data_IF_498179765346
#
_entry.id   IF_498179765346
#
_cell.length_a   1.000
_cell.length_b   1.000
_cell.length_c   1.000
_cell.angle_alpha   90.00
_cell.angle_beta   90.00
_cell.angle_gamma   90.00
#
_symmetry.space_group_name_H-M   'P 1'
#
loop_
_entity.id
_entity.type
_entity.pdbx_description
1 polymer ?
#
# COMPACT_ATOMS: atom_id res chain seq x y z
N UNK A 1 -7.42 -74.94 -37.24
CA UNK A 1 -7.39 -75.18 -35.59
C UNK A 1 -6.89 -73.57 -35.24
N UNK A 2 -7.80 -73.22 -34.53
CA UNK A 2 -7.40 -72.01 -33.69
C UNK A 2 -6.78 -72.07 -32.20
N UNK A 3 -5.90 -71.59 -31.81
CA UNK A 3 -6.17 -71.93 -30.21
C UNK A 3 -5.79 -69.70 -29.75
N UNK A 4 -6.54 -68.96 -29.74
CA UNK A 4 -6.74 -67.91 -29.34
C UNK A 4 -6.07 -67.91 -27.97
N UNK A 5 -5.34 -67.11 -27.26
CA UNK A 5 -4.74 -66.94 -26.02
C UNK A 5 -5.19 -66.15 -24.97
N UNK A 6 -5.91 -66.60 -24.27
CA UNK A 6 -7.24 -65.83 -23.40
C UNK A 6 -6.31 -64.97 -22.11
N UNK A 7 -6.12 -63.75 -22.37
CA UNK A 7 -5.79 -62.83 -21.55
C UNK A 7 -6.36 -62.22 -20.22
N UNK A 8 -6.47 -63.13 -18.71
CA UNK A 8 -6.90 -62.49 -18.02
C UNK A 8 -6.50 -60.69 -17.56
N UNK A 9 -7.32 -60.13 -17.86
CA UNK A 9 -7.07 -58.40 -17.53
C UNK A 9 -7.46 -58.60 -15.91
N UNK A 10 -6.18 -58.47 -14.79
CA UNK A 10 -6.48 -58.03 -13.72
C UNK A 10 -6.69 -56.51 -13.40
N UNK A 11 -7.91 -56.26 -13.47
CA UNK A 11 -8.14 -54.57 -12.97
C UNK A 11 -7.88 -54.81 -11.34
N UNK A 12 -6.92 -53.74 -11.02
CA UNK A 12 -6.57 -53.59 -9.95
C UNK A 12 -7.44 -52.13 -9.47
N UNK A 13 -8.65 -52.25 -9.38
CA UNK A 13 -9.09 -51.10 -8.62
C UNK A 13 -8.72 -50.61 -7.08
N UNK A 14 -7.50 -49.63 -7.43
CA UNK A 14 -7.08 -48.82 -6.49
C UNK A 14 -7.99 -48.16 -5.46
N UNK A 15 -8.38 -48.53 -4.36
CA UNK A 15 -9.11 -47.70 -3.04
C UNK A 15 -8.26 -46.48 -3.56
N UNK A 16 -9.01 -45.01 -3.37
CA UNK A 16 -8.71 -44.13 -2.87
C UNK A 16 -9.00 -44.03 -1.07
N UNK A 17 -7.68 -44.07 -1.15
CA UNK A 17 -7.10 -43.43 0.23
C UNK A 17 -6.12 -42.08 1.05
N UNK A 18 -6.86 -41.51 1.41
CA UNK A 18 -6.25 -40.06 1.74
C UNK A 18 -6.43 -38.90 1.48
N UNK A 19 -7.86 -39.11 1.19
CA UNK A 19 -7.91 -37.55 1.42
C UNK A 19 -7.42 -36.87 2.44
N UNK A 20 -6.07 -36.14 1.66
CA UNK A 20 -5.80 -34.73 2.63
C UNK A 20 -5.31 -33.48 1.65
N UNK A 21 -6.40 -32.84 1.48
CA UNK A 21 -6.38 -31.93 0.67
C UNK A 21 -5.04 -31.26 0.89
N UNK A 22 -4.57 -30.63 0.34
CA UNK A 22 -2.76 -30.05 0.20
C UNK A 22 -3.20 -28.65 0.88
N UNK A 23 -3.40 -28.27 2.35
CA UNK A 23 -3.34 -27.12 2.88
C UNK A 23 -2.02 -26.72 2.13
N UNK A 24 -2.59 -25.43 1.34
CA UNK A 24 -1.14 -24.75 0.67
C UNK A 24 -0.92 -24.01 1.68
N UNK A 25 0.61 -24.71 1.68
CA UNK A 25 1.32 -24.18 2.78
C UNK A 25 1.09 -22.16 2.69
N UNK A 26 0.69 -21.73 3.45
CA UNK A 26 0.73 -20.42 3.16
C UNK A 26 2.05 -19.30 2.94
N UNK A 27 1.49 -19.23 1.67
CA UNK A 27 2.59 -18.40 1.17
C UNK A 27 3.61 -17.72 2.24
N UNK A 28 5.05 -18.19 2.47
CA UNK A 28 5.73 -17.28 3.53
C UNK A 28 5.98 -16.01 2.97
N UNK A 29 5.28 -15.01 3.83
CA UNK A 29 5.31 -13.26 3.59
C UNK A 29 6.73 -13.62 3.59
N UNK A 30 7.02 -12.60 1.78
CA UNK A 30 8.10 -11.86 1.98
C UNK A 30 9.05 -11.03 2.87
N UNK A 31 9.90 -10.89 3.02
CA UNK A 31 10.87 -10.10 4.28
C UNK A 31 10.37 -9.10 3.37
N UNK A 32 10.43 -7.68 4.08
CA UNK A 32 10.46 -6.14 3.49
C UNK A 32 11.29 -5.94 2.44
N UNK A 33 11.45 -5.33 1.59
CA UNK A 33 12.26 -4.45 0.71
C UNK A 33 11.80 -3.42 0.91
N UNK A 34 13.29 -2.35 1.31
CA UNK A 34 13.39 -1.53 1.28
C UNK A 34 13.18 -0.65 -0.38
N UNK A 35 12.24 -0.06 -0.53
CA UNK A 35 12.01 0.91 -1.93
C UNK A 35 12.77 1.60 -2.03
N UNK A 36 12.82 2.94 -1.07
CA UNK A 36 13.24 4.54 -0.62
C UNK A 36 13.52 4.76 0.38
N UNK A 37 13.94 5.58 0.65
CA UNK A 37 14.25 6.57 2.11
C UNK A 37 14.67 7.48 1.97
N UNK A 38 14.52 8.30 3.17
CA UNK A 38 14.11 9.83 3.23
C UNK A 38 13.97 11.04 1.81
N UNK A 39 12.44 10.37 1.14
CA UNK A 39 12.05 11.16 0.61
C UNK A 39 11.19 12.35 1.36
N UNK A 40 11.21 13.41 0.78
CA UNK A 40 10.41 14.22 1.76
C UNK A 40 12.01 15.41 2.15
N UNK A 41 12.69 14.92 2.49
CA UNK A 41 14.04 15.54 3.11
C UNK A 41 14.73 16.67 2.58
N UNK A 42 15.29 17.76 3.22
CA UNK A 42 15.91 18.38 1.84
C UNK A 42 16.97 17.94 2.19
N UNK A 43 18.48 18.70 1.41
CA UNK A 43 19.80 18.37 1.20
C UNK A 43 20.52 17.77 2.73
N UNK A 44 20.39 18.46 3.11
CA UNK A 44 21.42 18.39 4.67
C UNK A 44 20.75 17.65 6.09
N UNK A 45 19.31 17.71 5.71
CA UNK A 45 18.18 17.86 7.13
C UNK A 45 16.56 17.10 6.66
N UNK A 46 15.93 16.82 7.52
CA UNK A 46 14.43 16.77 7.71
C UNK A 46 13.98 16.80 8.45
N UNK A 47 12.46 17.37 8.72
CA UNK A 47 11.81 17.97 9.08
C UNK A 47 11.55 16.92 9.87
N UNK A 48 10.63 17.59 11.09
CA UNK A 48 10.57 16.28 12.16
C UNK A 48 8.86 16.44 12.39
N UNK A 49 8.37 14.99 11.63
CA UNK A 49 7.19 14.54 12.03
C UNK A 49 6.93 13.69 13.23
N UNK A 50 5.81 14.52 14.23
CA UNK A 50 5.69 14.46 15.20
C UNK A 50 4.38 13.56 15.79
N UNK A 51 3.95 12.46 16.38
CA UNK A 51 2.53 11.70 16.20
C UNK A 51 1.86 11.77 14.65
N UNK A 52 2.04 12.33 14.01
CA UNK A 52 1.65 12.09 12.08
C UNK A 52 1.71 10.98 11.86
N UNK A 53 0.78 10.51 11.44
CA UNK A 53 0.56 9.23 10.10
C UNK A 53 0.47 9.60 8.92
N UNK A 54 1.20 9.01 8.06
CA UNK A 54 1.44 9.32 6.64
C UNK A 54 -0.19 8.72 5.83
N UNK A 55 -0.33 8.98 4.94
CA UNK A 55 -1.56 8.51 4.11
C UNK A 55 -0.81 8.09 2.55
N UNK A 56 -1.74 7.45 1.95
CA UNK A 56 -2.03 6.68 0.71
C UNK A 56 -2.90 7.08 0.17
N UNK A 57 -2.78 7.94 -0.76
CA UNK A 57 -3.75 8.15 -2.12
C UNK A 57 -3.25 8.19 -3.20
N UNK A 58 -4.19 8.25 -4.49
CA UNK A 58 -3.71 8.48 -5.92
C UNK A 58 -4.63 9.66 -6.21
N UNK A 59 -3.58 10.91 -6.01
CA UNK A 59 -3.59 12.33 -6.07
C UNK A 59 -4.34 12.92 -7.20
N UNK A 60 -3.83 12.33 -8.09
CA UNK A 60 -3.79 13.06 -9.26
C UNK A 60 -4.51 12.24 -10.60
N UNK A 61 -5.13 10.82 -10.44
CA UNK A 61 -6.10 9.71 -10.99
C UNK A 61 -5.00 8.86 -12.09
N UNK A 62 -3.89 9.26 -11.50
CA UNK A 62 -2.65 7.93 -12.78
C UNK A 62 -2.68 6.94 -13.05
N UNK A 63 -3.37 6.50 -11.80
CA UNK A 63 -3.69 4.76 -11.19
C UNK A 63 -2.40 4.69 -10.24
N UNK A 64 -1.10 5.56 -10.14
CA UNK A 64 0.01 5.25 -9.03
C UNK A 64 -0.57 6.18 -7.86
N UNK A 65 0.72 5.70 -6.73
CA UNK A 65 -0.18 5.71 -5.38
C UNK A 65 1.19 7.20 -4.65
N UNK A 66 0.68 8.18 -4.57
CA UNK A 66 1.47 9.32 -3.35
C UNK A 66 1.44 8.38 -2.06
N UNK A 67 2.32 9.03 -1.21
CA UNK A 67 2.89 8.81 0.30
C UNK A 67 2.17 10.65 0.60
N UNK A 68 2.00 10.45 1.45
CA UNK A 68 1.50 12.17 1.93
C UNK A 68 2.03 11.96 3.77
N UNK A 69 2.85 13.08 3.90
CA UNK A 69 3.59 12.83 5.20
C UNK A 69 3.33 14.47 5.51
N UNK A 70 3.03 14.18 7.07
CA UNK A 70 2.72 15.66 8.23
C UNK A 70 3.72 15.64 9.10
N UNK A 71 4.62 17.13 8.78
CA UNK A 71 5.62 17.65 9.56
C UNK A 71 5.45 19.43 9.86
N UNK A 72 6.39 20.09 9.98
CA UNK A 72 6.17 21.64 9.79
C UNK A 72 5.53 22.13 8.56
N UNK A 73 5.41 20.87 7.52
CA UNK A 73 4.95 20.73 5.94
C UNK A 73 4.11 19.63 6.07
N UNK A 74 3.43 20.07 5.09
CA UNK A 74 2.65 18.57 4.24
C UNK A 74 3.45 18.33 3.15
N UNK A 75 3.76 17.16 2.88
CA UNK A 75 4.28 17.00 1.60
C UNK A 75 4.06 15.70 0.78
N UNK A 76 4.09 15.17 -0.38
CA UNK A 76 3.81 14.27 -0.99
C UNK A 76 4.88 13.95 -1.85
N UNK A 77 4.75 12.56 -1.75
CA UNK A 77 6.05 11.82 -2.65
C UNK A 77 5.33 10.53 -3.42
N UNK A 78 5.89 10.57 -4.91
CA UNK A 78 5.97 9.20 -5.49
C UNK A 78 6.07 8.26 -5.01
N UNK A 79 5.17 7.40 -4.97
CA UNK A 79 5.29 5.89 -4.02
C UNK A 79 5.98 4.86 -4.87
N UNK A 80 5.91 5.01 -5.93
CA UNK A 80 7.20 4.24 -7.07
C UNK A 80 8.13 4.32 -6.26
N UNK A 81 9.19 5.76 -6.33
CA UNK A 81 10.10 5.77 -6.14
C UNK A 81 11.30 7.04 -5.11
N UNK A 82 10.36 7.23 -3.85
CA UNK A 82 10.06 8.53 -3.24
C UNK A 82 10.51 9.83 -3.58
N UNK A 83 10.60 10.21 -4.56
CA UNK A 83 10.61 11.36 -5.16
C UNK A 83 9.32 12.13 -4.65
N UNK A 84 9.64 13.39 -4.25
CA UNK A 84 8.80 14.64 -4.17
C UNK A 84 8.38 15.54 -4.96
N UNK A 85 7.06 15.28 -4.87
CA UNK A 85 5.89 15.74 -6.19
C UNK A 85 5.69 16.90 -6.00
N UNK A 86 5.49 17.88 -4.37
CA UNK A 86 5.43 18.56 -3.59
C UNK A 86 5.74 19.06 -2.49
N UNK A 87 5.46 19.96 -1.81
CA UNK A 87 5.07 20.30 -0.20
C UNK A 87 4.59 21.56 0.03
N UNK A 88 3.93 22.14 0.71
CA UNK A 88 3.02 23.10 0.82
C UNK A 88 3.39 23.38 2.55
N UNK A 89 4.43 24.95 2.83
CA UNK A 89 3.93 25.14 4.31
C UNK A 89 2.56 25.27 4.97
N UNK A 90 2.53 25.22 5.99
CA UNK A 90 1.02 25.01 6.85
C UNK A 90 0.52 26.56 7.52
N UNK A 91 -0.73 26.69 7.34
CA UNK A 91 -1.14 28.13 7.82
C UNK A 91 -0.86 28.09 9.47
N UNK A 92 -0.79 26.97 10.09
CA UNK A 92 -0.95 26.55 11.97
C UNK A 92 0.53 26.25 11.91
N UNK A 93 0.75 25.80 13.07
CA UNK A 93 1.91 25.13 13.29
C UNK A 93 2.07 23.55 12.82
N UNK A 94 3.07 22.68 13.11
CA UNK A 94 3.15 21.60 12.80
C UNK A 94 1.71 21.17 12.10
N UNK A 95 1.99 19.79 11.35
CA UNK A 95 0.90 18.97 11.73
C UNK A 95 1.33 17.91 12.68
N UNK A 96 0.37 17.64 13.52
CA UNK A 96 0.14 16.79 14.90
C UNK A 96 -0.20 15.26 14.58
N UNK A 97 -1.44 15.60 13.90
CA UNK A 97 -2.69 14.07 13.76
C UNK A 97 -2.14 13.44 12.67
N UNK A 98 -2.83 12.40 11.53
CA UNK A 98 -2.80 11.54 10.67
C UNK A 98 -3.46 12.54 9.57
N UNK A 99 -2.48 12.75 8.40
CA UNK A 99 -3.50 13.43 7.18
C UNK A 99 -4.60 12.36 6.56
N UNK A 100 -5.68 12.50 6.27
CA UNK A 100 -6.85 11.74 5.95
C UNK A 100 -7.04 12.42 3.94
N UNK A 101 -7.25 11.53 3.49
CA UNK A 101 -7.38 11.52 1.91
C UNK A 101 -9.06 11.14 1.77
N UNK A 102 -10.07 12.01 1.33
CA UNK A 102 -11.22 11.83 0.63
C UNK A 102 -12.24 13.03 -0.06
N UNK A 103 -12.69 12.19 -1.10
CA UNK A 103 -13.85 12.94 -2.21
C UNK A 103 -14.91 13.38 -1.29
N UNK A 104 -14.35 14.51 -0.83
CA UNK A 104 -15.43 15.49 0.03
C UNK A 104 -16.55 16.35 -0.55
N UNK A 105 -16.26 17.03 -1.94
CA UNK A 105 -17.43 17.68 -2.22
C UNK A 105 -17.81 17.05 -3.52
N UNK A 106 -17.23 15.56 -3.74
CA UNK A 106 -17.93 14.26 -4.72
C UNK A 106 -17.50 15.06 -5.55
N UNK A 107 -16.43 15.31 -6.52
CA UNK A 107 -16.21 15.87 -7.61
C UNK A 107 -15.36 14.78 -8.46
N UNK A 108 -15.09 13.94 -8.00
CA UNK A 108 -14.16 12.40 -8.00
C UNK A 108 -12.50 12.70 -8.49
N UNK A 109 -11.87 13.85 -7.84
CA UNK A 109 -10.79 13.94 -6.78
C UNK A 109 -10.52 13.45 -5.81
N UNK A 110 -9.52 13.40 -4.90
CA UNK A 110 -9.28 12.90 -3.18
C UNK A 110 -8.67 14.03 -2.52
N UNK A 111 -9.42 14.81 -1.99
CA UNK A 111 -8.57 16.24 -1.08
C UNK A 111 -7.72 15.48 -0.08
N UNK A 112 -6.98 16.12 0.80
CA UNK A 112 -6.32 15.99 1.44
C UNK A 112 -6.76 17.04 2.75
N UNK A 113 -7.04 16.53 3.98
CA UNK A 113 -7.10 16.83 5.01
C UNK A 113 -6.42 16.84 5.94
N UNK A 114 -5.73 18.19 6.97
CA UNK A 114 -5.04 18.25 7.71
C UNK A 114 -5.12 19.01 8.42
N UNK A 115 -5.12 18.44 9.97
CA UNK A 115 -5.16 19.68 11.16
C UNK A 115 -3.63 19.59 11.98
N UNK A 116 -3.59 20.60 11.91
CA UNK A 116 -2.77 21.99 13.10
C UNK A 116 -2.50 22.36 13.70
N UNK A 117 -1.24 22.26 14.75
CA UNK A 117 -1.51 23.71 15.94
C UNK A 117 -1.93 24.09 15.72
N UNK A 118 -2.50 24.96 17.15
CA UNK A 118 -3.41 26.80 17.00
C UNK A 118 -4.11 26.30 16.47
N UNK A 119 -5.13 25.02 16.48
CA UNK A 119 -6.55 24.90 16.48
C UNK A 119 -6.93 25.01 14.17
N UNK A 120 -5.80 25.16 13.47
CA UNK A 120 -6.34 24.74 12.14
C UNK A 120 -6.66 23.48 11.49
N UNK A 121 -7.89 23.16 10.78
CA UNK A 121 -7.97 22.31 9.91
C UNK A 121 -8.05 23.09 8.29
N UNK A 122 -6.85 22.18 7.31
CA UNK A 122 -6.83 22.67 6.14
C UNK A 122 -7.64 21.41 4.99
N UNK A 123 -8.53 22.04 4.43
CA UNK A 123 -8.47 21.10 3.51
C UNK A 123 -8.17 21.28 2.12
N UNK A 124 -7.17 20.76 0.95
CA UNK A 124 -6.58 20.94 -0.12
C UNK A 124 -7.21 20.35 -1.23
N UNK A 125 -7.43 21.10 -2.05
CA UNK A 125 -7.87 20.28 -3.21
C UNK A 125 -6.84 20.44 -4.28
#
# INVERSE_FOLDING_TARGET
MRRRALFFLLTLSFLSTNGLSPFSAAAAVQAPVLKWQRGGCYSSWCETGWYSSPAVADLDNDGKMEVLGGAYTLFALNGENGTKQFSIDTAGDRVWPGVVTADIDNNGDVEIVIAQGGGYVTVLD
#
